data_IF_940959132564
#
_entry.id   IF_940959132564
#
_cell.length_a   1.000
_cell.length_b   1.000
_cell.length_c   1.000
_cell.angle_alpha   90.00
_cell.angle_beta   90.00
_cell.angle_gamma   90.00
#
_symmetry.space_group_name_H-M   'P 1'
#
loop_
_entity.id
_entity.type
_entity.pdbx_description
1 polymer ?
#
# COMPACT_ATOMS: atom_id res chain seq x y z
N UNK A 1 -1.44 -2.42 3.93
CA UNK A 1 -1.09 -1.46 2.82
C UNK A 1 0.57 0.01 3.63
N UNK A 2 1.40 -0.12 2.69
CA UNK A 2 2.17 0.69 3.03
C UNK A 2 2.28 2.12 2.41
N UNK A 3 1.59 3.33 3.22
CA UNK A 3 1.24 4.73 3.00
C UNK A 3 2.25 5.88 2.86
N UNK A 4 2.97 6.50 2.42
CA UNK A 4 3.76 7.42 2.66
C UNK A 4 2.82 8.90 2.81
N UNK A 5 2.80 9.50 3.87
CA UNK A 5 1.98 10.40 4.50
C UNK A 5 3.05 11.65 4.33
N UNK A 6 2.54 13.16 3.52
CA UNK A 6 2.64 14.40 4.41
C UNK A 6 1.78 15.10 4.23
N UNK A 7 2.21 15.89 5.59
CA UNK A 7 1.63 16.95 5.70
C UNK A 7 2.24 17.91 7.21
N UNK A 8 2.31 19.07 6.73
CA UNK A 8 3.11 20.00 7.94
C UNK A 8 2.16 20.43 9.11
N UNK A 9 1.00 20.28 9.19
CA UNK A 9 0.23 20.25 10.39
C UNK A 9 0.35 19.23 11.13
N UNK A 10 1.19 19.12 11.93
CA UNK A 10 1.84 18.03 12.98
C UNK A 10 0.57 16.96 13.75
N UNK A 11 -0.31 18.20 14.14
CA UNK A 11 -1.45 17.54 14.57
C UNK A 11 -2.33 16.13 13.73
N UNK A 12 -2.61 17.44 12.87
CA UNK A 12 -3.25 16.27 11.82
C UNK A 12 -2.22 15.03 11.22
N UNK A 13 -1.08 15.51 10.48
CA UNK A 13 -0.35 14.46 10.61
C UNK A 13 -0.22 13.47 11.24
N UNK A 14 0.15 13.71 12.87
CA UNK A 14 0.21 12.69 13.98
C UNK A 14 -0.95 11.90 13.77
N UNK A 15 -2.05 12.26 13.78
CA UNK A 15 -3.53 11.75 13.55
C UNK A 15 -4.26 11.02 12.61
N UNK A 16 -4.22 11.42 11.55
CA UNK A 16 -4.09 10.85 10.29
C UNK A 16 -2.92 9.21 10.20
N UNK A 17 -1.79 9.35 10.59
CA UNK A 17 -0.61 8.56 10.65
C UNK A 17 -1.07 7.61 11.75
N UNK A 18 -1.51 7.69 12.69
CA UNK A 18 -2.22 6.94 14.02
C UNK A 18 -3.35 5.93 13.58
N UNK A 19 -4.69 6.57 12.67
CA UNK A 19 -5.63 5.88 12.20
C UNK A 19 -5.30 5.21 11.60
N UNK A 20 -4.59 5.27 10.44
CA UNK A 20 -3.84 4.41 9.06
C UNK A 20 -3.23 3.59 10.11
N UNK A 21 -2.36 3.43 11.19
CA UNK A 21 -1.81 2.66 12.00
C UNK A 21 -2.77 1.79 12.19
N UNK A 22 -4.03 1.92 12.73
CA UNK A 22 -5.04 1.21 14.20
C UNK A 22 -5.81 0.13 12.66
N UNK A 23 -5.95 0.97 11.40
CA UNK A 23 -6.08 -0.39 10.43
C UNK A 23 -5.36 -0.93 9.70
N UNK A 24 -4.24 -1.21 10.49
CA UNK A 24 -3.24 -2.40 10.04
C UNK A 24 -2.22 -1.49 8.87
N UNK A 25 -2.23 -0.14 8.29
CA UNK A 25 -1.34 0.04 7.87
C UNK A 25 0.29 0.46 8.15
N UNK A 26 1.32 0.30 7.20
CA UNK A 26 2.62 0.58 7.58
C UNK A 26 2.28 2.56 6.78
N UNK A 27 3.14 2.62 8.00
CA UNK A 27 3.32 4.42 7.06
C UNK A 27 4.44 5.47 7.54
N UNK A 28 4.50 5.97 7.00
CA UNK A 28 5.59 6.73 6.69
C UNK A 28 5.64 8.15 6.72
N UNK A 29 5.45 8.94 8.21
CA UNK A 29 5.07 10.26 8.01
C UNK A 29 5.79 11.51 7.84
N UNK A 30 5.79 12.06 6.98
CA UNK A 30 6.67 13.16 6.59
C UNK A 30 6.27 14.68 6.80
N UNK A 31 6.50 16.07 6.99
CA UNK A 31 6.18 17.39 7.51
C UNK A 31 6.80 18.22 6.16
N UNK A 32 7.83 17.93 5.46
CA UNK A 32 8.35 18.51 4.19
C UNK A 32 8.30 17.48 2.88
N UNK A 33 8.02 18.46 2.06
CA UNK A 33 8.19 17.77 0.67
C UNK A 33 9.74 16.99 0.29
N UNK A 34 10.95 17.83 0.86
CA UNK A 34 12.43 17.38 0.58
C UNK A 34 12.25 15.86 1.51
N UNK A 35 11.57 15.68 2.42
CA UNK A 35 11.74 14.58 3.40
C UNK A 35 10.98 13.26 2.81
N UNK A 36 9.37 13.42 2.20
CA UNK A 36 9.20 12.79 1.54
C UNK A 36 9.38 12.14 0.32
N UNK A 37 10.17 13.13 -0.63
CA UNK A 37 11.11 12.63 -1.97
C UNK A 37 12.13 11.60 -1.01
N UNK A 38 12.72 11.61 0.43
CA UNK A 38 13.61 11.04 0.53
C UNK A 38 13.08 9.21 1.00
N UNK A 39 12.15 9.31 1.11
CA UNK A 39 11.33 8.30 1.90
C UNK A 39 10.52 7.70 1.04
N UNK A 40 9.87 8.06 -0.23
CA UNK A 40 9.56 7.63 -1.67
C UNK A 40 10.82 7.14 -2.05
N UNK A 41 11.94 7.83 -2.38
CA UNK A 41 13.20 6.68 -3.03
C UNK A 41 13.24 5.75 -2.28
N UNK A 42 13.30 5.33 -0.77
CA UNK A 42 13.93 4.60 -0.03
C UNK A 42 12.76 3.37 0.15
N UNK A 43 11.38 3.66 -0.31
CA UNK A 43 10.11 3.28 0.10
C UNK A 43 9.54 3.28 -1.73
N UNK A 44 10.19 2.97 -2.85
CA UNK A 44 9.74 3.17 -3.73
C UNK A 44 7.95 1.76 -4.65
N UNK A 45 8.22 1.10 -3.62
CA UNK A 45 6.89 0.20 -3.73
C UNK A 45 5.64 0.44 -2.63
N UNK A 46 5.79 1.81 -2.21
CA UNK A 46 4.76 2.14 -0.97
C UNK A 46 3.44 2.18 -2.06
N UNK A 47 2.27 1.44 -1.70
CA UNK A 47 0.77 0.82 -1.96
C UNK A 47 0.17 2.33 -2.51
N UNK A 48 0.44 3.56 -2.01
CA UNK A 48 -0.19 5.03 -2.13
C UNK A 48 0.65 5.95 -1.50
N UNK A 49 0.57 7.51 -1.73
CA UNK A 49 0.67 8.42 -0.98
C UNK A 49 -0.31 9.20 -0.73
N UNK A 50 -0.01 10.32 0.43
CA UNK A 50 -1.14 11.63 0.56
C UNK A 50 0.12 12.53 0.59
N UNK A 51 -0.73 13.24 0.00
CA UNK A 51 0.09 14.80 -0.34
C UNK A 51 -0.88 15.77 -0.05
N UNK A 52 -0.52 16.96 1.51
CA UNK A 52 -0.71 17.94 1.15
C UNK A 52 0.06 19.00 0.12
N UNK A 53 -0.40 19.83 -0.15
CA UNK A 53 -0.11 21.46 -1.42
C UNK A 53 0.58 22.16 -0.60
N UNK A 54 0.35 22.16 0.54
CA UNK A 54 0.49 23.50 1.35
C UNK A 54 1.92 23.15 2.15
N UNK A 55 2.73 22.59 1.90
CA UNK A 55 4.14 22.11 2.34
C UNK A 55 5.22 23.45 2.57
N UNK A 56 5.94 23.38 3.60
CA UNK A 56 6.46 24.43 3.99
C UNK A 56 7.71 24.90 3.21
N UNK A 57 8.46 23.58 3.13
CA UNK A 57 9.63 23.92 1.64
C UNK A 57 9.53 24.18 0.05
N UNK A 58 8.40 23.20 -0.32
CA UNK A 58 7.85 23.83 -2.15
C UNK A 58 6.28 23.04 -2.00
N UNK A 59 5.98 23.73 -2.56
CA UNK A 59 4.48 23.51 -3.28
C UNK A 59 4.52 21.69 -3.29
N UNK A 60 3.71 20.96 -2.68
CA UNK A 60 2.79 19.76 -3.50
C UNK A 60 2.59 19.09 -4.41
N UNK A 61 2.65 20.54 -5.66
CA UNK A 61 2.40 19.64 -6.79
C UNK A 61 3.26 19.94 -7.74
N UNK A 62 4.59 20.53 -6.98
CA UNK A 62 5.97 20.28 -7.68
C UNK A 62 6.54 19.20 -7.23
N UNK A 63 6.07 18.80 -6.09
CA UNK A 63 6.81 17.13 -5.34
C UNK A 63 6.36 16.22 -6.38
N UNK A 64 4.73 16.34 -6.43
CA UNK A 64 3.98 15.37 -7.49
C UNK A 64 5.09 15.13 -8.63
N UNK A 65 5.33 16.52 -9.22
CA UNK A 65 5.85 16.55 -10.71
C UNK A 65 7.27 15.93 -10.54
N UNK A 66 8.17 15.89 -9.41
CA UNK A 66 9.47 15.48 -9.33
C UNK A 66 9.67 14.21 -9.03
N UNK A 67 8.56 13.53 -8.40
CA UNK A 67 8.28 12.11 -8.27
C UNK A 67 7.47 11.60 -9.47
N UNK A 68 6.63 12.26 -10.04
CA UNK A 68 6.67 11.17 -11.73
C UNK A 68 8.08 11.68 -12.54
N UNK A 69 8.82 12.67 -12.74
CA UNK A 69 9.96 12.18 -13.34
C UNK A 69 10.93 11.30 -12.86
N UNK A 70 11.22 11.10 -11.84
CA UNK A 70 11.98 9.82 -11.07
C UNK A 70 11.33 8.34 -11.53
N UNK A 71 10.20 8.37 -12.59
CA UNK A 71 9.20 7.13 -12.85
C UNK A 71 8.53 6.72 -11.78
N UNK A 72 8.18 7.47 -10.39
CA UNK A 72 7.91 6.43 -9.46
C UNK A 72 5.99 6.82 -9.88
N UNK A 73 5.44 5.49 -10.29
CA UNK A 73 4.13 5.25 -10.44
C UNK A 73 2.86 5.23 -9.18
N UNK A 74 3.62 5.16 -7.67
CA UNK A 74 2.65 5.04 -7.17
C UNK A 74 1.53 5.74 -6.97
N UNK A 75 0.18 5.44 -6.65
CA UNK A 75 -0.99 5.98 -6.78
C UNK A 75 -0.94 7.37 -5.55
N UNK A 76 -0.99 8.60 -6.34
CA UNK A 76 -1.15 9.65 -4.93
C UNK A 76 -2.42 10.08 -5.01
N UNK A 77 -3.12 10.24 -3.66
CA UNK A 77 -4.07 10.67 -3.26
C UNK A 77 -3.86 12.82 -2.67
N UNK A 78 -4.30 13.84 -3.25
CA UNK A 78 -3.94 15.10 -2.50
C UNK A 78 -4.86 15.22 -1.52
N UNK A 79 -4.18 16.06 -0.49
CA UNK A 79 -5.09 16.83 0.71
C UNK A 79 -4.97 17.82 1.14
N UNK A 80 -5.37 18.95 0.61
CA UNK A 80 -5.48 20.27 0.81
C UNK A 80 -6.65 20.96 0.88
N UNK A 81 -6.65 22.32 1.92
CA UNK A 81 -7.52 23.10 1.63
C UNK A 81 -7.80 23.82 0.66
N UNK A 82 -7.10 24.03 -0.58
CA UNK A 82 -7.41 24.15 -1.63
C UNK A 82 -8.36 23.60 -1.97
N UNK A 83 -9.66 24.58 -2.31
CA UNK A 83 -11.11 23.97 -2.76
C UNK A 83 -11.92 24.41 -4.46
N UNK A 84 -10.64 24.97 -4.64
CA UNK A 84 -10.94 26.05 -5.85
C UNK A 84 -11.05 24.66 -7.10
N UNK A 85 -11.83 25.11 -8.27
CA UNK A 85 -11.65 24.02 -9.28
C UNK A 85 -10.29 23.91 -10.07
N UNK A 86 -9.79 25.10 -10.68
CA UNK A 86 -8.36 25.35 -11.13
C UNK A 86 -7.35 24.37 -10.08
N UNK A 87 -7.33 24.38 -8.84
CA UNK A 87 -6.21 23.52 -8.20
C UNK A 87 -6.68 22.55 -8.26
N UNK A 88 -7.83 21.75 -8.23
CA UNK A 88 -7.92 20.52 -8.38
C UNK A 88 -7.77 19.83 -9.93
N UNK A 89 -7.87 20.35 -10.94
CA UNK A 89 -7.64 20.53 -12.16
C UNK A 89 -5.79 20.54 -12.50
N UNK A 90 -5.09 21.37 -11.39
CA UNK A 90 -3.84 21.49 -11.83
C UNK A 90 -3.23 20.56 -10.72
N UNK A 91 -3.88 19.69 -9.32
CA UNK A 91 -2.97 18.91 -8.91
C UNK A 91 -3.34 17.61 -9.59
N UNK A 92 -4.56 16.99 -10.52
CA UNK A 92 -4.95 16.35 -11.56
C UNK A 92 -3.81 16.04 -12.55
N UNK A 93 -3.63 17.24 -13.37
CA UNK A 93 -2.75 18.17 -14.49
C UNK A 93 -1.08 17.22 -13.46
N UNK A 94 -0.74 17.20 -12.71
CA UNK A 94 0.44 17.16 -12.27
C UNK A 94 0.50 15.82 -12.05
N UNK A 95 -0.27 14.67 -12.05
CA UNK A 95 -0.14 13.32 -11.97
C UNK A 95 -0.42 12.83 -10.79
N UNK A 96 -1.25 13.48 -10.12
CA UNK A 96 -1.90 13.03 -8.86
C UNK A 96 -2.80 12.24 -9.27
N UNK A 97 -3.80 11.32 -8.42
CA UNK A 97 -4.57 9.97 -9.43
C UNK A 97 -6.09 10.62 -8.71
N UNK A 98 -6.20 11.34 -7.53
CA UNK A 98 -7.00 11.81 -6.58
C UNK A 98 -6.92 13.26 -6.10
N UNK A 99 -8.03 13.79 -5.14
CA UNK A 99 -8.13 14.79 -4.94
C UNK A 99 -9.23 14.73 -3.41
N UNK A 100 -8.95 15.25 -2.18
CA UNK A 100 -9.49 15.08 -1.42
C UNK A 100 -9.68 16.55 -0.35
N UNK A 101 -10.57 17.52 -0.17
CA UNK A 101 -10.40 19.06 0.52
C UNK A 101 -10.64 18.63 1.33
N UNK A 102 -10.02 19.45 2.42
CA UNK A 102 -9.79 19.71 3.86
C UNK A 102 -11.10 20.85 4.33
N UNK A 103 -11.88 20.27 5.46
CA UNK A 103 -12.16 19.28 6.01
C UNK A 103 -12.94 18.09 5.68
N UNK A 104 -12.24 17.16 5.82
CA UNK A 104 -12.75 15.57 5.79
C UNK A 104 -13.22 14.40 7.10
N UNK A 105 -14.08 13.29 6.02
CA UNK A 105 -13.99 12.22 7.00
C UNK A 105 -12.44 11.16 7.02
N UNK A 106 -12.86 10.94 7.81
CA UNK A 106 -11.29 9.39 7.83
C UNK A 106 -12.03 8.22 6.70
N UNK A 107 -13.01 8.09 7.12
CA UNK A 107 -13.89 7.10 6.35
C UNK A 107 -13.64 7.74 4.57
N UNK A 108 -13.92 9.02 4.47
CA UNK A 108 -14.05 8.90 3.18
C UNK A 108 -12.42 8.87 2.54
N UNK A 109 -11.69 9.68 2.98
CA UNK A 109 -10.31 9.50 3.20
C UNK A 109 -9.89 8.12 2.43
N UNK A 110 -10.41 6.99 3.30
CA UNK A 110 -10.01 5.42 3.01
C UNK A 110 -10.48 5.08 2.33
N UNK A 111 -11.81 5.32 1.91
CA UNK A 111 -12.30 4.51 0.96
C UNK A 111 -11.59 5.16 -0.75
N UNK A 112 -11.75 6.30 -0.66
CA UNK A 112 -10.65 6.93 -2.05
C UNK A 112 -9.46 6.62 -2.17
N UNK A 113 -8.56 6.05 -0.92
CA UNK A 113 -7.11 5.63 -0.75
C UNK A 113 -6.79 4.20 -1.41
N UNK A 114 -7.82 3.27 -0.89
CA UNK A 114 -8.34 1.75 -1.46
C UNK A 114 -9.23 1.76 -2.44
N UNK A 115 -9.74 2.67 -3.06
CA UNK A 115 -10.01 2.59 -4.69
C UNK A 115 -9.11 3.27 -5.84
N UNK A 116 -7.87 4.24 -5.22
CA UNK A 116 -7.08 4.22 -5.96
C UNK A 116 -5.77 3.03 -5.93
N UNK A 117 -5.70 2.85 -4.91
CA UNK A 117 -4.58 1.61 -4.87
C UNK A 117 -5.54 0.17 -6.02
N UNK A 118 -6.21 0.19 -5.44
CA UNK A 118 -7.27 -1.17 -6.17
C UNK A 118 -7.21 -0.44 -7.86
N UNK A 119 -7.47 0.29 -8.57
CA UNK A 119 -7.32 1.04 -9.91
C UNK A 119 -6.10 0.97 -10.15
N UNK A 120 -5.00 1.32 -9.64
CA UNK A 120 -3.56 0.76 -9.92
C UNK A 120 -3.18 -0.58 -10.06
N UNK A 121 -4.06 -1.44 -8.62
CA UNK A 121 -3.15 -2.39 -9.26
C UNK A 121 -4.30 -3.53 -10.57
N UNK A 122 -4.53 -2.55 -11.29
CA UNK A 122 -5.53 -3.36 -11.97
C UNK A 122 -6.81 -3.61 -11.53
N UNK A 123 -7.06 -3.90 -10.29
CA UNK A 123 -8.69 -4.54 -9.84
C UNK A 123 -9.87 -3.68 -9.98
N UNK A 124 -10.75 -4.18 -10.81
CA UNK A 124 -12.50 -3.54 -10.42
C UNK A 124 -13.41 -3.27 -9.58
N UNK A 125 -12.86 -4.49 -8.74
CA UNK A 125 -13.89 -4.49 -7.31
C UNK A 125 -12.81 -4.71 -6.40
N UNK A 126 -13.74 -5.08 -5.16
CA UNK A 126 -13.06 -5.31 -3.91
C UNK A 126 -12.60 -6.50 -3.75
N UNK A 127 -12.52 -7.84 -4.69
CA UNK A 127 -12.16 -8.62 -4.89
C UNK A 127 -10.97 -9.12 -5.57
N UNK A 128 -10.02 -9.04 -5.16
CA UNK A 128 -9.16 -9.64 -6.35
C UNK A 128 -9.09 -11.49 -6.28
N UNK A 129 -9.19 -11.59 -7.87
CA UNK A 129 -9.38 -12.92 -8.10
C UNK A 129 -7.69 -12.96 -8.71
N UNK A 130 -7.19 -14.71 -8.57
CA UNK A 130 -5.89 -14.73 -8.90
C UNK A 130 -6.35 -16.57 -9.06
N UNK A 131 -6.33 -17.15 -10.46
CA UNK A 131 -6.97 -18.65 -10.26
C UNK A 131 -7.62 -18.74 -9.40
N UNK A 132 -7.99 -19.96 -8.86
CA UNK A 132 -8.60 -20.30 -7.72
C UNK A 132 -9.11 -19.38 -7.02
N UNK A 133 -8.01 -18.64 -6.50
CA UNK A 133 -7.51 -18.08 -5.42
C UNK A 133 -8.57 -16.30 -5.42
N UNK A 134 -9.71 -16.17 -4.09
CA UNK A 134 -10.11 -14.87 -3.73
C UNK A 134 -9.75 -14.22 -2.85
N UNK A 135 -9.11 -12.94 -2.95
CA UNK A 135 -9.23 -12.02 -2.01
C UNK A 135 -10.14 -11.02 -1.76
N UNK A 136 -11.02 -10.87 -0.52
CA UNK A 136 -11.79 -9.82 -0.41
C UNK A 136 -10.93 -8.50 0.23
N UNK A 137 -11.02 -7.61 0.13
CA UNK A 137 -10.22 -6.64 0.93
C UNK A 137 -10.91 -5.66 1.87
N UNK A 138 -12.11 -6.02 1.97
CA UNK A 138 -13.56 -5.35 2.19
C UNK A 138 -13.55 -6.06 3.97
N UNK A 139 -13.78 -7.79 3.35
CA UNK A 139 -14.15 -8.60 4.38
C UNK A 139 -12.57 -9.18 4.85
N UNK A 140 -11.15 -8.27 4.26
CA UNK A 140 -9.90 -8.76 5.09
C UNK A 140 -10.09 -10.65 5.01
N UNK A 141 -10.62 -11.25 4.40
CA UNK A 141 -10.60 -12.60 3.76
C UNK A 141 -9.71 -13.27 2.78
N UNK A 142 -9.69 -13.95 2.70
CA UNK A 142 -8.48 -15.00 1.69
C UNK A 142 -9.35 -16.85 1.80
N UNK A 143 -10.10 -16.88 -0.29
CA UNK A 143 -10.31 -17.67 -0.08
C UNK A 143 -9.84 -18.89 -1.18
N UNK A 144 -9.83 -20.22 -1.43
CA UNK A 144 -9.21 -21.12 -2.28
C UNK A 144 -10.49 -21.68 -2.92
N UNK A 145 -11.14 -22.20 -4.12
CA UNK A 145 -12.16 -22.54 -4.91
C UNK A 145 -13.26 -22.54 -3.57
N UNK A 146 -13.75 -21.33 -3.40
CA UNK A 146 -14.67 -20.70 -1.98
C UNK A 146 -14.63 -21.26 -0.80
N UNK A 147 -13.34 -22.00 -0.25
CA UNK A 147 -13.11 -22.31 0.74
C UNK A 147 -12.60 -21.19 1.71
N UNK A 148 -13.05 -20.27 2.84
CA UNK A 148 -12.36 -19.48 3.78
C UNK A 148 -10.91 -19.66 4.20
N UNK A 149 -9.68 -19.31 3.63
CA UNK A 149 -8.53 -19.61 4.55
C UNK A 149 -8.74 -19.49 5.94
N UNK A 150 -8.15 -20.02 6.85
CA UNK A 150 -8.33 -19.61 8.42
C UNK A 150 -6.66 -19.03 8.75
N UNK A 151 -6.10 -17.93 8.23
CA UNK A 151 -5.60 -17.31 8.59
C UNK A 151 -5.71 -16.36 9.87
N UNK A 152 -3.69 -16.18 10.20
CA UNK A 152 -3.67 -15.30 11.41
C UNK A 152 -3.50 -13.72 10.78
N UNK A 153 -3.84 -12.46 11.52
CA UNK A 153 -3.59 -11.31 10.67
C UNK A 153 -1.99 -11.51 10.11
N UNK A 154 -0.82 -11.24 10.67
CA UNK A 154 0.36 -11.38 9.61
C UNK A 154 0.15 -12.59 8.37
N UNK A 155 -0.15 -14.10 8.74
CA UNK A 155 -0.64 -14.56 7.81
C UNK A 155 -1.21 -13.57 6.38
N UNK A 156 -2.37 -13.49 7.04
CA UNK A 156 -3.28 -12.39 5.80
C UNK A 156 -2.63 -11.41 5.22
N UNK A 157 -1.72 -10.18 5.88
CA UNK A 157 -0.93 -9.20 5.66
C UNK A 157 -0.21 -9.73 4.46
N UNK A 158 0.85 -10.64 5.14
CA UNK A 158 1.98 -10.85 4.25
C UNK A 158 0.99 -11.73 2.79
N UNK A 159 0.05 -12.95 3.04
CA UNK A 159 -0.68 -13.32 1.55
C UNK A 159 -1.23 -12.01 0.93
N UNK A 160 -2.03 -10.98 1.68
CA UNK A 160 -2.16 -9.99 0.65
C UNK A 160 -1.30 -9.34 0.07
N UNK A 161 -0.08 -8.82 0.34
CA UNK A 161 0.75 -8.26 0.34
C UNK A 161 1.53 -8.94 -0.89
N UNK A 162 1.71 -9.98 -0.62
CA UNK A 162 2.23 -11.01 -2.37
C UNK A 162 1.05 -11.54 -3.50
N UNK A 163 -0.27 -11.54 -3.01
CA UNK A 163 -1.39 -11.55 -4.11
C UNK A 163 -1.31 -9.93 -4.72
N UNK A 164 -1.40 -8.92 -4.01
CA UNK A 164 -1.67 -7.60 -4.82
C UNK A 164 -0.05 -7.35 -5.67
N UNK A 165 1.00 -8.24 -5.47
CA UNK A 165 2.05 -8.04 -6.29
C UNK A 165 2.48 -9.20 -7.13
N UNK A 166 1.52 -9.89 -7.75
CA UNK A 166 1.89 -10.97 -8.13
C UNK A 166 2.47 -11.09 -9.12
N UNK A 167 3.36 -12.21 -9.78
CA UNK A 167 4.25 -11.86 -10.79
C UNK A 167 5.89 -11.04 -10.47
N UNK A 168 5.70 -10.41 -9.33
CA UNK A 168 6.97 -9.80 -8.76
C UNK A 168 7.72 -10.50 -7.69
N UNK A 169 8.84 -10.63 -7.43
CA UNK A 169 9.85 -11.36 -6.64
C UNK A 169 9.83 -10.23 -5.29
N UNK A 170 9.32 -10.62 -4.29
CA UNK A 170 9.18 -9.52 -3.28
C UNK A 170 10.33 -9.85 -2.57
N UNK A 171 11.20 -9.29 -1.99
CA UNK A 171 12.17 -9.50 -1.00
C UNK A 171 11.77 -9.27 0.32
N UNK A 172 12.57 -10.24 1.10
CA UNK A 172 12.23 -10.56 2.65
C UNK A 172 12.15 -9.06 3.57
N UNK A 173 13.11 -8.05 2.80
CA UNK A 173 12.69 -6.84 3.48
C UNK A 173 11.72 -5.83 2.95
N UNK A 174 11.36 -5.91 2.21
CA UNK A 174 10.01 -5.38 1.22
C UNK A 174 8.64 -5.82 1.94
N UNK A 175 8.71 -7.11 2.51
CA UNK A 175 7.49 -8.13 3.24
C UNK A 175 7.63 -7.36 4.40
N UNK A 176 9.06 -6.99 5.25
CA UNK A 176 9.04 -6.44 6.51
C UNK A 176 8.36 -5.24 6.86
N UNK A 177 8.81 -4.64 5.35
CA UNK A 177 8.89 -2.90 5.42
C UNK A 177 7.43 -2.84 5.00
N UNK A 178 6.82 -3.87 4.52
CA UNK A 178 4.93 -3.55 4.50
C UNK A 178 4.85 -3.79 5.99
N UNK A 179 5.09 -4.70 6.41
CA UNK A 179 4.12 -5.32 8.31
C UNK A 179 4.70 -4.57 9.56
N UNK A 180 5.98 -3.76 9.37
CA UNK A 180 6.37 -3.60 10.36
C UNK A 180 6.30 -1.64 10.52
N UNK A 181 6.59 -1.19 11.72
CA UNK A 181 6.77 0.57 11.69
C UNK A 181 8.43 0.72 11.57
N UNK A 182 8.98 2.09 10.96
CA UNK A 182 9.96 2.69 10.62
C UNK A 182 10.66 2.65 12.38
N UNK A 183 11.75 1.09 13.11
CA UNK A 183 12.16 1.75 14.38
C UNK A 183 11.63 0.22 14.83
N UNK A 184 10.91 -0.41 14.72
CA UNK A 184 10.65 -2.24 15.20
C UNK A 184 11.68 -2.73 14.35
N UNK A 185 12.68 -3.47 15.35
CA UNK A 185 14.00 -4.44 14.36
C UNK A 185 12.89 -5.87 13.63
N UNK A 186 12.91 -5.53 12.38
CA UNK A 186 11.74 -6.69 12.32
C UNK A 186 12.61 -7.43 12.19
N UNK A 187 12.18 -8.69 12.64
CA UNK A 187 13.24 -10.22 12.87
C UNK A 187 12.35 -10.79 11.19
N UNK A 188 13.79 -10.42 10.51
CA UNK A 188 13.74 -11.40 9.40
C UNK A 188 13.37 -12.64 9.05
N UNK A 189 13.67 -13.40 10.30
CA UNK A 189 13.59 -15.13 10.30
C UNK A 189 12.27 -15.57 10.42
N UNK A 190 11.17 -14.03 10.81
CA UNK A 190 9.78 -14.34 11.09
C UNK A 190 8.94 -14.81 9.87
N UNK A 191 9.19 -13.71 9.05
CA UNK A 191 9.02 -13.82 7.63
C UNK A 191 8.47 -15.59 6.88
N UNK A 192 10.22 -16.27 7.08
CA UNK A 192 10.57 -17.43 6.74
C UNK A 192 9.27 -18.66 7.52
N UNK A 193 9.62 -18.27 8.88
CA UNK A 193 8.33 -18.80 9.47
C UNK A 193 6.91 -18.83 8.97
N UNK A 194 6.60 -17.39 8.91
CA UNK A 194 5.26 -17.60 8.44
C UNK A 194 4.68 -17.80 6.66
N UNK A 195 5.71 -17.98 5.83
CA UNK A 195 5.80 -18.39 4.45
C UNK A 195 5.50 -19.62 4.81
N UNK A 196 6.29 -20.54 5.46
CA UNK A 196 6.17 -21.68 5.67
C UNK A 196 4.76 -22.30 6.57
N UNK A 197 4.34 -21.50 7.27
CA UNK A 197 2.86 -21.57 7.95
C UNK A 197 1.85 -21.25 6.84
N UNK A 198 1.65 -20.78 5.66
CA UNK A 198 0.85 -20.48 4.80
C UNK A 198 1.22 -21.61 3.71
N UNK A 199 1.91 -21.52 3.66
CA UNK A 199 2.76 -23.26 2.52
C UNK A 199 1.57 -23.89 2.70
N UNK A 200 1.50 -24.51 4.11
CA UNK A 200 0.98 -25.69 4.82
C UNK A 200 -0.66 -25.73 5.14
N UNK A 201 -0.96 -24.58 5.01
CA UNK A 201 -2.18 -24.09 5.26
C UNK A 201 -2.92 -23.89 4.18
N UNK A 202 -2.00 -23.48 2.61
CA UNK A 202 -2.27 -23.77 1.46
C UNK A 202 -2.26 -25.21 0.34
N UNK A 203 -1.79 -26.07 1.00
CA UNK A 203 -1.61 -26.99 0.79
C UNK A 203 -2.92 -28.39 1.32
N UNK A 204 -3.38 -27.27 1.99
CA UNK A 204 -4.83 -28.19 3.07
C UNK A 204 -5.75 -28.27 1.55
N UNK A 205 -5.47 -27.43 0.50
CA UNK A 205 -6.74 -26.79 -0.44
C UNK A 205 -6.42 -27.38 -1.75
N UNK A 206 -4.51 -27.57 -2.15
CA UNK A 206 -4.32 -27.38 -3.38
C UNK A 206 -2.75 -27.95 -3.36
N UNK A 207 -2.79 -28.61 -4.28
CA UNK A 207 -1.34 -29.27 -4.67
C UNK A 207 -0.41 -28.48 -5.44
N UNK A 208 -1.06 -27.38 -5.99
CA UNK A 208 -0.40 -26.26 -6.54
C UNK A 208 0.40 -25.09 -6.04
N UNK A 209 1.51 -25.16 -6.22
CA UNK A 209 2.64 -24.30 -5.65
C UNK A 209 2.36 -22.62 -5.76
N UNK A 210 1.70 -22.35 -5.11
CA UNK A 210 0.86 -20.90 -4.87
C UNK A 210 2.37 -19.86 -4.71
N UNK A 211 2.56 -19.99 -3.62
CA UNK A 211 4.15 -19.42 -2.85
C UNK A 211 5.29 -20.00 -3.37
N UNK A 212 6.21 -19.71 -4.43
CA UNK A 212 7.67 -20.11 -4.66
C UNK A 212 8.61 -18.91 -3.64
N UNK A 213 9.62 -19.94 -3.78
CA UNK A 213 10.97 -19.01 -3.04
C UNK A 213 12.16 -18.82 -4.37
N UNK A 214 12.33 -17.42 -4.82
CA UNK A 214 13.29 -17.26 -5.41
C UNK A 214 14.72 -16.77 -4.83
N UNK A 215 15.85 -17.74 -4.93
CA UNK A 215 17.08 -17.89 -4.01
C UNK A 215 17.49 -16.63 -3.95
N UNK A 216 17.81 -16.40 -3.09
CA UNK A 216 18.44 -15.07 -2.93
C UNK A 216 17.80 -13.46 -3.35
N UNK A 217 16.67 -13.46 -3.39
CA UNK A 217 15.60 -12.64 -3.86
C UNK A 217 14.61 -12.45 -3.19
N UNK A 218 14.12 -13.70 -2.96
CA UNK A 218 12.54 -13.70 -2.02
C UNK A 218 11.84 -14.41 -2.55
N UNK A 219 10.55 -13.73 -2.40
CA UNK A 219 9.29 -14.71 -2.79
C UNK A 219 8.29 -14.54 -3.89
N UNK A 220 7.15 -15.27 -4.50
CA UNK A 220 6.38 -14.47 -5.51
C UNK A 220 5.30 -15.50 -5.56
N UNK A 221 4.40 -14.78 -5.82
CA UNK A 221 2.82 -15.41 -5.64
C UNK A 221 2.59 -15.85 -6.91
N UNK A 222 2.42 -17.33 -7.36
CA UNK A 222 2.62 -17.66 -8.97
C UNK A 222 0.78 -17.78 -9.61
N UNK A 223 0.06 -17.44 -8.97
CA UNK A 223 -1.64 -17.58 -9.84
C UNK A 223 -1.57 -16.60 -10.70
N UNK A 224 -2.14 -16.32 -11.78
CA UNK A 224 -2.35 -15.51 -12.38
C UNK A 224 -3.51 -15.09 -12.51
N UNK A 225 -4.26 -13.62 -13.00
CA UNK A 225 -5.30 -12.85 -12.81
C UNK A 225 -6.45 -14.12 -14.05
N UNK A 226 -7.54 -14.77 -13.82
CA UNK A 226 -8.57 -15.40 -14.24
C UNK A 226 -9.50 -13.67 -15.24
#
# INVERSE_FOLDING_TARGET
MLVVLVEDNEILNHHLASQLKDRGHTVYADKTASACLQTIQKHPNADAMIIDLGLPDFDGITLIKQIRRKEINVPILILTARGDWQDKVEGLNSGADDYLTKPFQFEELMARLEALVRRYQGFSNSTINAGDMTLDTQAKSISYADNVLDLTALEYQIFEYLIRHRQKVISKEQIADSLYDAGESAQLNNIEVIISRLRKKLAAHTDDKIISTIRGQGYRFELEAK
#
